data_IF_050513651372
#
_entry.id   IF_050513651372
#
_cell.length_a   1.000
_cell.length_b   1.000
_cell.length_c   1.000
_cell.angle_alpha   90.00
_cell.angle_beta   90.00
_cell.angle_gamma   90.00
#
_symmetry.space_group_name_H-M   'P 1'
#
loop_
_entity.id
_entity.type
_entity.pdbx_description
1 polymer ?
#
# COMPACT_ATOMS: atom_id res chain seq x y z
N UNK A 1 5.50 -89.70 -22.89
CA UNK A 1 5.88 -88.08 -23.72
C UNK A 1 5.13 -87.16 -23.37
N UNK A 2 5.25 -86.66 -22.16
CA UNK A 2 5.24 -85.53 -21.54
C UNK A 2 6.39 -84.38 -21.26
N UNK A 3 6.98 -83.90 -22.05
CA UNK A 3 8.16 -83.21 -22.03
C UNK A 3 7.91 -81.76 -22.73
N UNK A 4 7.01 -81.08 -23.47
CA UNK A 4 7.17 -80.41 -24.67
C UNK A 4 6.55 -78.92 -24.35
N UNK A 5 5.93 -79.25 -22.82
CA UNK A 5 5.04 -77.87 -22.59
C UNK A 5 4.97 -76.99 -21.87
N UNK A 6 6.40 -77.25 -21.47
CA UNK A 6 7.15 -75.97 -20.36
C UNK A 6 8.22 -74.82 -20.69
N UNK A 7 8.39 -75.02 -22.37
CA UNK A 7 9.29 -73.60 -22.88
C UNK A 7 8.13 -72.99 -23.67
N UNK A 8 6.86 -73.43 -24.13
CA UNK A 8 6.54 -72.45 -24.66
C UNK A 8 5.47 -71.08 -23.82
N UNK A 9 4.98 -71.95 -22.62
CA UNK A 9 4.34 -71.22 -21.47
C UNK A 9 5.14 -69.93 -21.11
N UNK A 10 6.82 -70.10 -20.76
CA UNK A 10 7.77 -69.15 -20.31
C UNK A 10 7.83 -68.12 -21.49
N UNK A 11 7.94 -68.48 -22.70
CA UNK A 11 7.76 -67.38 -23.89
C UNK A 11 6.55 -66.49 -23.66
N UNK A 12 5.32 -67.42 -23.52
CA UNK A 12 3.98 -66.44 -23.75
C UNK A 12 4.24 -65.43 -22.22
N UNK A 13 4.42 -65.79 -20.79
CA UNK A 13 4.41 -65.12 -19.68
C UNK A 13 5.15 -63.63 -20.06
N UNK A 14 6.42 -64.25 -20.18
CA UNK A 14 7.77 -63.01 -20.75
C UNK A 14 7.13 -62.13 -21.37
N UNK A 15 6.59 -62.99 -22.70
CA UNK A 15 6.42 -61.06 -23.64
C UNK A 15 4.77 -60.59 -23.24
N UNK A 16 4.22 -60.89 -22.85
CA UNK A 16 2.68 -60.74 -21.53
C UNK A 16 3.32 -59.59 -20.58
N UNK A 17 4.37 -60.19 -19.62
CA UNK A 17 4.69 -59.24 -18.50
C UNK A 17 5.55 -58.06 -19.34
N UNK A 18 6.45 -57.88 -20.68
CA UNK A 18 6.63 -57.05 -20.93
C UNK A 18 6.02 -56.13 -22.23
N UNK A 19 4.47 -56.80 -22.22
CA UNK A 19 3.76 -56.04 -23.00
C UNK A 19 2.69 -55.19 -22.06
N UNK A 20 2.61 -55.75 -21.31
CA UNK A 20 2.30 -55.15 -19.51
C UNK A 20 3.20 -53.84 -19.23
N UNK A 21 4.46 -54.03 -18.93
CA UNK A 21 5.42 -53.23 -18.65
C UNK A 21 5.42 -52.13 -19.77
N UNK A 22 5.25 -52.30 -20.81
CA UNK A 22 5.01 -51.16 -22.39
C UNK A 22 4.03 -50.71 -21.89
N UNK A 23 2.70 -51.09 -22.10
CA UNK A 23 1.29 -50.31 -21.72
C UNK A 23 1.63 -49.34 -20.69
N UNK A 24 1.94 -49.80 -18.97
CA UNK A 24 1.91 -49.18 -17.90
C UNK A 24 3.40 -47.92 -18.41
N UNK A 25 4.49 -48.21 -19.00
CA UNK A 25 5.19 -46.59 -19.24
C UNK A 25 4.41 -46.08 -20.02
N UNK A 26 3.90 -46.01 -21.01
CA UNK A 26 3.22 -45.00 -22.07
C UNK A 26 1.83 -44.87 -21.36
N UNK A 27 1.35 -45.37 -20.34
CA UNK A 27 0.06 -44.42 -19.42
C UNK A 27 0.50 -43.56 -18.77
N UNK A 28 1.72 -43.80 -17.96
CA UNK A 28 2.75 -42.92 -17.35
C UNK A 28 2.93 -42.09 -17.65
N UNK A 29 3.55 -41.89 -19.07
CA UNK A 29 3.98 -40.76 -19.67
C UNK A 29 2.92 -39.81 -20.21
N UNK A 30 1.62 -40.79 -20.53
CA UNK A 30 0.67 -39.94 -21.19
C UNK A 30 0.29 -38.88 -19.75
N UNK A 31 0.31 -39.57 -18.56
CA UNK A 31 0.20 -38.57 -17.49
C UNK A 31 0.26 -37.54 -17.40
N UNK A 32 1.84 -37.94 -17.42
CA UNK A 32 2.74 -36.81 -17.35
C UNK A 32 2.62 -35.69 -18.38
N UNK A 33 2.84 -36.15 -19.41
CA UNK A 33 2.33 -35.09 -20.39
C UNK A 33 1.23 -34.24 -20.14
N UNK A 34 -0.23 -34.81 -19.80
CA UNK A 34 -1.18 -34.56 -19.57
C UNK A 34 -1.45 -33.17 -18.47
N UNK A 35 -0.41 -33.76 -17.52
CA UNK A 35 -0.35 -32.90 -16.50
C UNK A 35 0.35 -31.46 -17.15
N UNK A 36 1.77 -31.90 -17.54
CA UNK A 36 2.50 -30.45 -18.00
C UNK A 36 1.74 -29.81 -19.25
N UNK A 37 0.79 -30.19 -20.05
CA UNK A 37 -0.82 -29.89 -20.78
C UNK A 37 -1.01 -28.55 -19.80
N UNK A 38 -1.72 -29.51 -18.74
CA UNK A 38 -2.68 -28.74 -18.22
C UNK A 38 -2.39 -27.45 -17.21
N UNK A 39 -0.64 -27.63 -16.74
CA UNK A 39 -0.01 -26.23 -15.84
C UNK A 39 0.61 -25.67 -17.13
N UNK A 40 0.98 -26.10 -17.90
CA UNK A 40 0.76 -24.61 -18.97
C UNK A 40 -0.10 -24.21 -19.51
N UNK A 41 -2.12 -24.55 -19.54
CA UNK A 41 -2.70 -23.92 -19.77
C UNK A 41 -3.20 -23.17 -18.43
N UNK A 42 -2.85 -23.71 -17.43
CA UNK A 42 -3.71 -23.50 -16.12
C UNK A 42 -2.38 -21.97 -15.86
N UNK A 43 -0.91 -21.75 -16.38
CA UNK A 43 0.06 -20.54 -16.39
C UNK A 43 -0.25 -19.48 -17.20
N UNK A 44 -0.81 -20.23 -18.47
CA UNK A 44 -1.13 -19.58 -19.96
C UNK A 44 -2.49 -18.89 -19.64
N UNK A 45 -3.64 -19.18 -19.17
CA UNK A 45 -4.71 -18.80 -18.46
C UNK A 45 -5.09 -18.07 -17.46
N UNK A 46 -4.12 -18.01 -16.39
CA UNK A 46 -4.12 -17.53 -15.05
C UNK A 46 -3.99 -16.00 -15.47
N UNK A 47 -5.16 -15.16 -15.32
CA UNK A 47 -5.48 -13.96 -15.46
C UNK A 47 -3.84 -12.75 -15.34
N UNK A 48 -3.01 -13.42 -13.63
CA UNK A 48 -1.91 -12.60 -13.40
C UNK A 48 -0.39 -13.04 -13.68
N UNK A 49 -1.04 -14.07 -14.23
CA UNK A 49 0.75 -14.36 -15.23
C UNK A 49 0.10 -13.27 -16.51
N UNK A 50 -0.53 -14.18 -17.48
CA UNK A 50 -1.47 -13.06 -18.58
C UNK A 50 -1.05 -11.32 -18.60
N UNK A 51 -1.76 -10.63 -17.44
CA UNK A 51 -1.17 -9.62 -16.81
C UNK A 51 0.46 -9.36 -16.34
N UNK A 52 0.91 -10.40 -16.30
CA UNK A 52 2.57 -10.57 -15.93
C UNK A 52 3.39 -10.34 -17.62
N UNK A 53 2.94 -11.32 -18.33
CA UNK A 53 3.55 -11.53 -19.62
C UNK A 53 3.55 -10.45 -20.52
N UNK A 54 1.85 -9.56 -20.55
CA UNK A 54 1.44 -8.26 -21.27
C UNK A 54 2.05 -7.21 -20.49
N UNK A 55 2.64 -6.75 -19.12
CA UNK A 55 3.36 -5.65 -18.42
C UNK A 55 4.66 -5.53 -19.03
N UNK A 56 5.31 -7.16 -19.43
CA UNK A 56 6.68 -7.29 -19.66
C UNK A 56 6.46 -7.38 -21.48
N UNK A 57 6.01 -7.00 -22.21
CA UNK A 57 6.11 -7.21 -23.51
C UNK A 57 5.66 -5.59 -24.05
N UNK A 58 4.86 -4.78 -23.19
CA UNK A 58 4.61 -3.52 -24.44
C UNK A 58 4.97 -2.58 -23.93
N UNK A 59 6.22 -2.05 -23.66
CA UNK A 59 7.03 -0.51 -23.67
C UNK A 59 7.37 0.00 -24.62
N UNK A 60 7.28 -0.10 -25.72
CA UNK A 60 7.76 0.46 -26.95
C UNK A 60 7.17 2.59 -26.54
N UNK A 61 8.39 2.63 -27.01
CA UNK A 61 8.61 4.26 -26.81
C UNK A 61 7.71 5.15 -26.95
N UNK A 62 6.65 4.62 -28.00
CA UNK A 62 5.81 5.11 -28.99
C UNK A 62 4.19 5.27 -27.63
N UNK A 63 4.16 4.31 -26.98
CA UNK A 63 2.99 3.52 -26.05
C UNK A 63 3.71 4.81 -24.52
N UNK A 64 4.76 4.96 -24.40
CA UNK A 64 5.23 5.80 -23.22
C UNK A 64 4.85 6.90 -23.60
N UNK A 65 5.49 7.43 -24.72
CA UNK A 65 5.12 9.19 -25.06
C UNK A 65 3.74 8.99 -25.17
N UNK A 66 2.70 8.45 -25.58
CA UNK A 66 1.50 9.01 -25.26
C UNK A 66 0.68 8.33 -23.91
N UNK A 67 1.18 7.64 -23.40
CA UNK A 67 1.12 7.87 -22.03
C UNK A 67 1.00 9.24 -21.21
N UNK A 68 2.50 9.77 -21.35
CA UNK A 68 3.00 10.69 -20.89
C UNK A 68 1.89 11.95 -21.19
N UNK A 69 1.93 12.02 -22.57
CA UNK A 69 0.93 12.90 -23.10
C UNK A 69 -0.77 13.25 -22.48
N UNK A 70 -1.04 11.89 -21.99
CA UNK A 70 -2.60 11.35 -21.89
C UNK A 70 -2.73 11.82 -20.03
N UNK A 71 -1.42 11.69 -19.60
CA UNK A 71 -1.32 12.18 -18.08
C UNK A 71 -1.56 13.66 -17.91
N UNK A 72 -0.06 13.98 -18.70
CA UNK A 72 -0.20 15.48 -18.34
C UNK A 72 -1.28 16.02 -18.89
N UNK A 73 -2.22 15.75 -20.27
CA UNK A 73 -3.38 16.82 -20.72
C UNK A 73 -4.45 16.24 -19.84
N UNK A 74 -4.60 15.20 -18.79
CA UNK A 74 -5.65 15.29 -17.79
C UNK A 74 -5.77 15.28 -16.34
N UNK A 75 -4.13 16.58 -16.35
CA UNK A 75 -3.57 17.02 -14.82
C UNK A 75 -5.37 18.00 -14.76
N UNK A 76 -5.43 18.47 -13.62
CA UNK A 76 -6.73 19.42 -13.34
C UNK A 76 -5.38 21.20 -13.46
N UNK A 77 -4.35 20.63 -13.13
CA UNK A 77 -3.62 22.13 -13.22
C UNK A 77 -2.72 22.02 -14.42
N UNK A 78 -2.23 23.50 -14.46
CA UNK A 78 -1.06 23.58 -15.51
C UNK A 78 0.18 23.06 -15.35
N UNK A 79 0.65 22.36 -15.46
CA UNK A 79 1.79 21.77 -15.50
C UNK A 79 2.81 22.68 -17.05
N UNK A 80 3.77 23.87 -16.16
CA UNK A 80 4.52 24.59 -16.98
C UNK A 80 5.43 24.07 -17.49
N UNK A 81 6.20 24.83 -18.61
CA UNK A 81 6.64 23.69 -19.54
C UNK A 81 8.48 24.02 -18.98
N UNK A 82 8.48 24.55 -18.06
CA UNK A 82 9.91 24.52 -17.53
C UNK A 82 9.51 24.91 -16.13
N UNK A 83 10.46 24.32 -15.10
CA UNK A 83 10.78 24.46 -14.04
C UNK A 83 10.93 25.91 -13.34
N UNK A 84 10.24 26.74 -12.75
CA UNK A 84 10.92 27.75 -11.83
C UNK A 84 12.40 27.39 -11.46
N UNK A 85 13.45 28.16 -10.80
CA UNK A 85 14.96 28.91 -10.96
C UNK A 85 15.21 27.84 -9.27
N UNK A 86 13.89 28.00 -8.59
CA UNK A 86 14.31 27.73 -6.93
C UNK A 86 12.29 27.68 -6.46
N UNK A 87 11.84 27.03 -6.03
CA UNK A 87 10.74 26.99 -5.37
C UNK A 87 10.64 26.02 -3.87
N UNK A 88 9.80 26.61 -3.00
CA UNK A 88 9.95 25.86 -1.57
C UNK A 88 7.84 26.15 -1.53
N UNK A 89 7.39 24.75 -1.13
CA UNK A 89 5.95 24.22 -0.62
C UNK A 89 6.28 24.59 0.84
N UNK A 90 5.36 25.48 1.54
CA UNK A 90 5.02 25.77 2.87
C UNK A 90 4.62 24.72 3.43
N UNK A 91 4.96 23.22 3.16
CA UNK A 91 4.16 22.10 3.81
C UNK A 91 4.44 21.85 5.08
N UNK A 92 3.34 21.08 6.12
CA UNK A 92 3.95 20.50 7.01
C UNK A 92 4.86 19.47 7.05
N UNK A 93 5.78 18.97 8.15
CA UNK A 93 6.71 17.38 8.23
C UNK A 93 5.86 17.06 9.57
N UNK A 94 4.59 15.89 9.34
CA UNK A 94 4.32 15.42 10.31
C UNK A 94 5.19 14.40 10.56
N UNK A 95 5.77 13.78 12.00
CA UNK A 95 6.18 12.89 12.18
C UNK A 95 6.18 11.85 13.62
N UNK A 96 5.83 10.89 12.85
CA UNK A 96 4.89 9.79 14.21
C UNK A 96 6.26 8.90 15.09
N UNK A 97 5.86 7.92 14.22
CA UNK A 97 7.18 6.66 14.74
C UNK A 97 8.06 6.43 13.17
N UNK A 98 8.92 5.45 13.74
CA UNK A 98 9.61 5.06 13.00
C UNK A 98 8.82 3.45 12.41
N UNK A 99 8.58 3.43 11.31
CA UNK A 99 7.66 2.26 10.26
C UNK A 99 6.22 3.03 9.47
N UNK A 100 5.96 4.11 9.95
CA UNK A 100 5.07 4.92 9.74
C UNK A 100 5.21 6.46 8.66
N UNK A 101 5.87 6.24 8.00
CA UNK A 101 6.55 7.77 7.48
C UNK A 101 5.78 7.74 5.93
N UNK A 102 4.85 6.48 5.54
CA UNK A 102 4.26 7.29 4.40
C UNK A 102 2.92 7.54 4.90
N UNK A 103 2.13 7.34 6.58
CA UNK A 103 1.01 8.56 6.75
C UNK A 103 1.64 9.48 7.11
N UNK A 104 2.90 9.83 7.30
CA UNK A 104 3.36 11.05 8.04
C UNK A 104 3.47 12.20 6.86
N UNK A 105 3.83 11.05 5.97
CA UNK A 105 4.28 12.18 4.08
C UNK A 105 2.86 12.47 3.84
N UNK A 106 1.93 11.95 3.38
CA UNK A 106 1.05 11.26 2.82
C UNK A 106 -0.17 12.66 3.63
N UNK A 107 -0.33 12.90 5.07
CA UNK A 107 -1.06 13.61 6.36
C UNK A 107 -0.23 15.24 5.51
N UNK A 108 1.17 15.14 5.52
CA UNK A 108 1.56 16.24 5.11
C UNK A 108 1.25 16.81 4.02
N UNK A 109 1.09 16.35 2.75
CA UNK A 109 0.66 16.37 1.36
C UNK A 109 -0.86 16.87 1.81
N UNK A 110 -2.07 16.57 2.17
CA UNK A 110 -3.55 16.84 2.55
C UNK A 110 -3.63 17.79 3.38
N UNK A 111 -2.52 18.42 4.00
CA UNK A 111 -2.64 19.31 4.88
C UNK A 111 -1.83 20.90 4.20
N UNK A 112 -1.36 20.60 3.12
CA UNK A 112 -0.93 21.14 2.38
C UNK A 112 -1.85 21.98 1.62
N UNK A 113 -2.59 20.46 0.74
CA UNK A 113 -3.62 21.10 -0.62
C UNK A 113 -5.13 21.61 0.04
N UNK A 114 -5.53 20.61 1.20
CA UNK A 114 -6.54 20.51 1.65
C UNK A 114 -6.78 21.62 3.04
N UNK A 115 -5.58 21.99 4.12
CA UNK A 115 -5.84 22.15 5.31
C UNK A 115 -6.16 20.83 5.99
N UNK A 116 -6.21 19.71 5.60
CA UNK A 116 -6.67 18.62 6.60
C UNK A 116 -5.52 18.16 7.75
N UNK A 117 -6.39 18.15 8.66
CA UNK A 117 -5.37 17.77 9.63
C UNK A 117 -4.91 16.25 9.87
N UNK A 118 -3.68 16.06 10.56
CA UNK A 118 -3.33 14.39 10.44
C UNK A 118 -4.80 13.23 10.69
N UNK A 119 -5.15 13.63 11.53
CA UNK A 119 -6.34 12.92 12.23
C UNK A 119 -7.33 12.62 11.46
N UNK A 120 -8.05 13.96 10.66
CA UNK A 120 -9.04 13.62 10.29
C UNK A 120 -8.62 13.20 8.81
N UNK A 121 -6.98 13.43 7.97
CA UNK A 121 -7.07 12.82 6.90
C UNK A 121 -7.01 10.89 7.26
N UNK A 122 -6.34 10.40 8.21
CA UNK A 122 -6.66 9.32 8.31
C UNK A 122 -7.81 8.87 9.04
N UNK A 123 -8.95 9.51 9.56
CA UNK A 123 -10.17 9.40 9.53
C UNK A 123 -11.00 9.27 8.18
N UNK A 124 -10.77 9.61 6.89
CA UNK A 124 -11.17 9.72 5.12
C UNK A 124 -10.53 7.86 5.14
N UNK A 125 -9.48 7.86 5.52
CA UNK A 125 -8.14 6.41 5.41
C UNK A 125 -9.52 5.03 6.01
N UNK A 126 -10.16 5.13 6.86
CA UNK A 126 -11.23 4.13 7.77
C UNK A 126 -10.33 3.49 8.69
N UNK A 127 -10.11 3.94 9.71
CA UNK A 127 -8.95 3.34 10.57
C UNK A 127 -10.06 2.29 11.39
N UNK A 128 -10.93 2.31 11.59
CA UNK A 128 -11.70 1.02 11.88
C UNK A 128 -12.36 -0.06 11.48
N UNK A 129 -11.48 0.32 10.06
CA UNK A 129 -11.72 -0.96 9.04
C UNK A 129 -10.62 -2.60 9.53
N UNK A 130 -11.28 -3.41 9.99
CA UNK A 130 -10.67 -4.53 10.14
C UNK A 130 -10.34 -5.63 9.24
N UNK A 131 -11.25 -5.60 8.34
CA UNK A 131 -10.96 -6.73 7.49
C UNK A 131 -11.13 -5.68 5.94
N UNK A 132 -10.18 -6.20 4.92
CA UNK A 132 -10.37 -5.97 3.88
C UNK A 132 -10.36 -7.25 2.96
N UNK A 133 -10.97 -7.17 1.39
CA UNK A 133 -10.73 -7.57 0.83
C UNK A 133 -10.02 -7.46 -0.49
N UNK A 134 -8.91 -8.25 -0.33
CA UNK A 134 -7.82 -8.03 -2.26
C UNK A 134 -8.08 -9.31 -3.00
N UNK A 135 -8.07 -8.93 -4.58
CA UNK A 135 -8.10 -9.90 -5.14
C UNK A 135 -7.14 -10.96 -5.23
N UNK A 136 -6.03 -10.41 -5.13
CA UNK A 136 -4.83 -10.97 -5.57
C UNK A 136 -4.56 -11.94 -4.28
N UNK A 137 -5.01 -11.62 -3.37
CA UNK A 137 -4.36 -12.02 -1.77
C UNK A 137 -5.54 -12.81 -0.94
N UNK A 138 -6.63 -12.13 -0.99
CA UNK A 138 -7.65 -12.97 -0.42
C UNK A 138 -8.03 -12.13 0.35
N UNK A 139 -9.09 -12.54 2.24
CA UNK A 139 -8.96 -11.73 2.85
C UNK A 139 -7.99 -11.18 3.80
N UNK A 140 -7.73 -10.28 4.26
CA UNK A 140 -6.68 -9.61 5.09
C UNK A 140 -6.88 -8.48 5.97
N UNK A 141 -6.30 -8.57 6.85
CA UNK A 141 -6.58 -7.99 8.14
C UNK A 141 -5.69 -6.29 8.43
N UNK A 142 -6.78 -5.63 8.46
CA UNK A 142 -6.44 -3.96 8.46
C UNK A 142 -5.92 -3.72 6.79
N UNK A 143 -5.93 -2.44 6.99
CA UNK A 143 -5.06 -1.78 5.65
C UNK A 143 -4.00 -2.10 5.93
N UNK A 144 -3.21 -2.86 4.67
CA UNK A 144 -1.43 -2.90 4.88
C UNK A 144 -0.90 -1.40 4.80
N UNK A 145 0.39 -1.03 4.72
CA UNK A 145 1.32 -0.03 4.99
C UNK A 145 1.02 0.73 3.69
N UNK A 146 0.45 2.05 4.05
CA UNK A 146 0.14 2.38 2.88
C UNK A 146 -1.39 3.06 2.66
N UNK A 147 -1.89 1.71 3.00
CA UNK A 147 -3.61 1.27 1.71
C UNK A 147 -4.30 2.24 2.81
N UNK A 148 -4.26 2.35 3.44
CA UNK A 148 -5.20 3.87 4.41
C UNK A 148 -4.65 5.04 3.90
N UNK A 149 -3.63 5.45 3.60
CA UNK A 149 -3.17 6.69 3.00
C UNK A 149 -4.50 6.83 1.41
N UNK A 150 -4.06 5.81 0.87
CA UNK A 150 -5.03 5.81 -0.42
C UNK A 150 -6.16 5.40 -0.76
N UNK A 151 -7.05 5.07 0.38
CA UNK A 151 -8.04 5.06 0.66
C UNK A 151 -8.60 6.60 1.16
N UNK A 152 -7.78 6.90 2.24
CA UNK A 152 -8.16 8.93 2.35
C UNK A 152 -7.86 9.55 1.05
N UNK A 153 -6.93 9.35 0.38
CA UNK A 153 -6.71 10.20 -0.96
C UNK A 153 -8.06 9.93 -1.98
N UNK A 154 -8.41 8.85 -1.70
CA UNK A 154 -9.67 8.09 -3.11
C UNK A 154 -10.85 8.52 -2.18
N UNK A 155 -11.08 8.85 -1.24
CA UNK A 155 -12.40 9.29 -0.49
C UNK A 155 -12.35 11.02 -0.22
N UNK A 156 -11.36 11.56 -0.55
CA UNK A 156 -11.00 13.20 -0.29
C UNK A 156 -11.04 13.23 -2.30
N UNK A 157 -11.23 12.28 -2.93
CA UNK A 157 -11.90 12.82 -4.52
C UNK A 157 -10.20 12.58 -5.63
N UNK A 158 -9.09 12.30 -4.52
CA UNK A 158 -7.91 12.22 -5.79
C UNK A 158 -7.61 10.67 -5.93
N UNK A 159 -6.99 11.03 -7.19
CA UNK A 159 -6.62 10.16 -8.28
C UNK A 159 -4.93 10.42 -7.89
N UNK A 160 -4.12 9.29 -7.53
CA UNK A 160 -3.27 8.49 -7.54
C UNK A 160 -1.93 8.55 -9.03
N UNK A 161 -1.16 9.32 -8.88
CA UNK A 161 -0.40 8.79 -10.15
C UNK A 161 1.43 8.90 -9.65
N UNK A 162 2.18 8.61 -10.78
CA UNK A 162 3.33 8.28 -10.09
C UNK A 162 4.56 8.21 -11.65
N UNK A 163 5.82 8.53 -11.23
CA UNK A 163 6.70 8.03 -12.08
C UNK A 163 7.74 7.38 -11.33
N UNK A 164 8.25 6.76 -12.63
CA UNK A 164 9.52 5.74 -13.06
C UNK A 164 10.35 5.67 -13.49
N UNK A 165 12.03 5.27 -13.35
CA UNK A 165 12.44 4.71 -14.43
C UNK A 165 12.99 3.49 -15.03
N UNK A 166 12.32 2.58 -13.73
CA UNK A 166 12.71 0.93 -14.24
C UNK A 166 11.27 0.28 -15.22
N UNK A 167 10.13 1.29 -15.34
CA UNK A 167 9.50 0.54 -16.25
C UNK A 167 8.47 -0.60 -15.66
N UNK A 168 8.78 -0.96 -14.37
CA UNK A 168 7.90 -1.88 -12.84
C UNK A 168 6.46 -0.90 -12.70
N UNK A 169 5.74 -1.84 -13.05
CA UNK A 169 4.33 -1.47 -12.23
C UNK A 169 4.44 -2.06 -10.70
N UNK A 170 4.11 -0.87 -9.59
CA UNK A 170 3.83 -1.52 -8.66
C UNK A 170 2.41 -2.37 -8.63
N UNK A 171 2.74 -3.63 -7.45
CA UNK A 171 1.63 -5.07 -7.99
C UNK A 171 -0.39 -3.68 -7.63
N UNK A 172 -0.84 -3.96 -8.31
CA UNK A 172 -2.33 -3.33 -8.10
C UNK A 172 -2.73 -4.06 -7.51
N UNK A 173 -3.18 -3.15 -5.98
CA UNK A 173 -3.77 -3.34 -4.48
C UNK A 173 -4.83 -2.99 -4.94
N UNK A 174 -5.91 -3.65 -4.79
CA UNK A 174 -7.35 -3.23 -5.00
C UNK A 174 -7.51 -1.66 -4.35
N UNK A 175 -6.92 -1.32 -2.89
CA UNK A 175 -7.00 -0.05 -2.53
C UNK A 175 -5.82 0.73 -3.12
N UNK A 176 -5.12 0.79 -3.76
CA UNK A 176 -4.11 1.50 -4.68
C UNK A 176 -4.97 2.33 -5.76
N UNK A 177 -6.07 2.12 -6.10
CA UNK A 177 -7.09 3.13 -6.84
C UNK A 177 -6.01 3.44 -8.31
N UNK A 178 -4.87 2.85 -8.29
CA UNK A 178 -4.13 2.95 -9.50
C UNK A 178 -4.16 1.93 -10.72
N UNK A 179 -4.52 2.09 -12.06
CA UNK A 179 -4.39 1.68 -12.87
C UNK A 179 -2.63 2.01 -13.59
N UNK A 180 -2.14 0.80 -14.18
CA UNK A 180 -1.13 1.06 -14.76
C UNK A 180 -0.91 1.98 -15.92
N UNK A 181 -2.03 1.64 -16.66
CA UNK A 181 -2.41 2.10 -18.06
C UNK A 181 -2.56 3.75 -17.54
N UNK A 182 -3.32 4.46 -16.61
CA UNK A 182 -3.56 5.52 -16.18
C UNK A 182 -2.93 6.51 -15.89
N UNK A 183 -2.30 6.00 -14.68
CA UNK A 183 -1.63 6.49 -13.70
C UNK A 183 -0.09 6.45 -13.48
N UNK A 184 0.66 5.94 -14.47
CA UNK A 184 2.01 5.73 -14.57
C UNK A 184 2.86 6.72 -15.75
N UNK A 185 3.57 7.30 -15.38
CA UNK A 185 4.11 7.92 -16.47
C UNK A 185 6.12 7.35 -16.43
N UNK A 186 6.85 6.76 -17.48
CA UNK A 186 8.14 6.42 -17.45
C UNK A 186 9.13 7.26 -18.08
N UNK A 187 10.05 7.32 -17.17
CA UNK A 187 11.56 8.59 -17.65
C UNK A 187 12.67 7.87 -17.93
N UNK A 188 13.27 7.90 -19.29
CA UNK A 188 14.56 7.91 -19.45
C UNK A 188 15.73 7.55 -18.40
N UNK A 189 15.52 8.63 -17.64
CA UNK A 189 16.70 8.68 -15.96
C UNK A 189 16.30 9.63 -15.34
N UNK A 190 16.56 8.97 -14.15
CA UNK A 190 17.04 9.88 -12.83
C UNK A 190 16.78 11.64 -12.70
N UNK A 191 17.56 12.09 -13.87
CA UNK A 191 17.45 13.61 -14.28
C UNK A 191 15.94 14.03 -14.48
N UNK A 192 15.55 13.38 -15.83
CA UNK A 192 14.52 13.69 -16.56
C UNK A 192 13.25 13.40 -15.64
N UNK A 193 13.42 12.27 -14.77
CA UNK A 193 12.14 12.71 -13.45
C UNK A 193 11.82 13.86 -12.29
N UNK A 194 13.21 13.71 -12.50
CA UNK A 194 13.84 15.26 -11.13
C UNK A 194 13.18 16.22 -11.70
N UNK A 195 13.42 16.68 -13.36
CA UNK A 195 13.16 18.16 -13.60
C UNK A 195 11.42 17.87 -13.63
N UNK A 196 10.78 16.68 -14.35
CA UNK A 196 9.44 16.66 -13.66
C UNK A 196 8.93 16.88 -12.61
N UNK A 197 9.32 16.33 -11.53
CA UNK A 197 8.83 16.48 -10.27
C UNK A 197 9.64 18.14 -9.78
N UNK A 198 10.36 18.88 -10.15
CA UNK A 198 10.34 20.58 -10.03
C UNK A 198 9.54 21.11 -11.13
N UNK A 199 8.74 20.36 -12.09
CA UNK A 199 7.89 21.30 -12.42
C UNK A 199 6.52 20.82 -11.64
N UNK A 200 6.07 20.09 -11.38
CA UNK A 200 4.74 19.81 -10.16
C UNK A 200 4.85 20.45 -9.40
N UNK A 201 6.50 20.87 -8.32
CA UNK A 201 6.54 21.96 -7.48
C UNK A 201 6.45 23.24 -7.65
N UNK A 202 6.82 23.08 -8.44
CA UNK A 202 6.62 24.61 -9.67
C UNK A 202 5.19 25.03 -9.71
N UNK A 203 4.11 24.05 -9.69
CA UNK A 203 2.91 24.36 -10.07
C UNK A 203 1.97 24.39 -8.89
N UNK A 204 2.95 24.17 -7.98
CA UNK A 204 2.23 23.79 -6.64
C UNK A 204 1.38 22.48 -5.97
N UNK A 205 2.33 21.44 -6.73
CA UNK A 205 1.62 20.40 -6.27
C UNK A 205 2.45 19.52 -5.83
N UNK A 206 2.50 18.87 -4.92
CA UNK A 206 3.40 18.56 -3.69
C UNK A 206 3.79 16.74 -4.29
N UNK A 207 4.54 16.59 -3.96
CA UNK A 207 5.45 15.25 -4.39
C UNK A 207 5.54 14.41 -2.87
N UNK A 208 5.47 13.07 -3.00
CA UNK A 208 6.10 11.83 -2.21
C UNK A 208 7.00 10.64 -3.25
N UNK A 209 7.61 10.41 -2.23
CA UNK A 209 8.56 9.53 -2.79
C UNK A 209 9.21 8.50 -1.57
N UNK A 210 10.19 7.36 -2.28
CA UNK A 210 10.84 6.29 -1.63
C UNK A 210 12.35 6.50 -1.58
N UNK A 211 13.22 7.07 -0.31
CA UNK A 211 14.54 6.71 -0.81
C UNK A 211 15.29 5.62 0.09
N UNK A 212 16.40 5.57 0.34
CA UNK A 212 17.21 5.25 1.45
C UNK A 212 17.87 5.93 1.64
N UNK A 213 17.74 6.07 3.41
CA UNK A 213 18.94 6.72 4.31
C UNK A 213 20.68 6.36 4.08
N UNK A 214 21.10 7.11 4.60
CA UNK A 214 22.71 7.10 4.15
C UNK A 214 22.27 5.20 4.95
N UNK A 215 21.82 4.95 6.31
CA UNK A 215 22.24 3.48 6.79
C UNK A 215 21.10 2.36 6.12
N UNK A 216 20.57 2.89 4.81
CA UNK A 216 20.06 1.80 3.79
C UNK A 216 18.96 1.50 4.39
N UNK A 217 18.21 1.87 5.18
CA UNK A 217 16.90 1.58 5.81
C UNK A 217 15.76 2.37 4.51
N UNK A 218 14.52 2.04 4.44
CA UNK A 218 13.66 2.65 3.43
C UNK A 218 12.55 3.27 4.06
N UNK A 219 12.89 5.21 3.44
CA UNK A 219 12.00 6.00 3.71
C UNK A 219 11.01 6.47 2.69
N UNK A 220 9.85 6.41 3.35
CA UNK A 220 8.60 7.75 2.48
C UNK A 220 8.38 9.08 2.54
N UNK A 221 8.83 10.26 1.99
CA UNK A 221 8.64 11.44 2.41
C UNK A 221 8.18 12.65 1.11
N UNK A 222 7.61 13.58 1.85
CA UNK A 222 7.96 14.54 1.02
C UNK A 222 8.47 15.40 0.24
N UNK A 223 8.71 16.19 -0.72
CA UNK A 223 9.78 17.14 -1.16
C UNK A 223 9.05 18.71 -0.70
N UNK A 224 10.12 19.51 -0.10
CA UNK A 224 9.20 20.62 0.59
C UNK A 224 10.36 21.74 -0.31
N UNK A 225 10.95 21.59 -1.14
CA UNK A 225 11.63 22.30 -2.18
C UNK A 225 12.70 21.82 -3.08
N UNK A 226 13.46 23.05 -3.79
CA UNK A 226 14.57 22.85 -4.57
C UNK A 226 15.13 24.15 -4.67
N UNK A 227 16.09 24.46 -5.20
CA UNK A 227 17.00 25.39 -5.50
C UNK A 227 18.02 24.93 -6.85
N UNK A 228 19.06 25.67 -7.21
CA UNK A 228 19.63 25.80 -7.51
C UNK A 228 20.43 24.65 -7.76
N UNK A 229 20.57 23.59 -7.12
CA UNK A 229 22.00 22.73 -6.29
C UNK A 229 21.43 21.73 -6.02
N UNK A 230 20.15 21.89 -4.97
CA UNK A 230 20.02 21.36 -4.16
C UNK A 230 18.35 20.94 -4.33
N UNK A 231 17.76 19.39 -3.62
CA UNK A 231 16.76 19.43 -3.09
C UNK A 231 16.32 19.37 -1.42
N UNK A 232 15.46 19.69 -1.36
CA UNK A 232 14.77 19.96 0.37
C UNK A 232 13.95 19.32 0.60
N UNK A 233 14.36 18.40 1.14
CA UNK A 233 13.06 17.04 1.55
C UNK A 233 13.42 16.69 3.87
N UNK A 234 12.32 16.73 4.21
CA UNK A 234 12.72 16.03 5.78
C UNK A 234 13.78 15.60 5.68
N UNK A 235 13.98 15.76 6.78
CA UNK A 235 15.68 15.42 7.21
C UNK A 235 15.66 13.84 7.95
N UNK A 236 16.33 13.06 6.65
CA UNK A 236 16.01 11.29 6.85
C UNK A 236 17.56 11.15 7.39
N UNK A 237 19.06 12.34 7.28
CA UNK A 237 20.21 11.79 7.97
C UNK A 237 20.36 11.94 9.00
N UNK A 238 19.62 12.74 9.73
CA UNK A 238 20.02 13.13 11.21
C UNK A 238 18.68 14.11 11.53
N UNK A 239 17.46 13.74 11.85
CA UNK A 239 16.43 13.58 12.72
C UNK A 239 17.07 12.43 13.57
N UNK A 240 16.80 13.24 14.88
CA UNK A 240 17.72 12.15 15.54
C UNK A 240 17.11 11.43 16.26
N UNK A 241 17.44 9.80 16.72
CA UNK A 241 16.71 9.09 17.21
C UNK A 241 16.17 9.56 18.25
N UNK A 242 15.24 10.31 18.88
CA UNK A 242 14.28 10.55 19.56
C UNK A 242 13.48 9.39 20.01
N UNK A 243 13.86 9.34 21.01
CA UNK A 243 12.99 7.93 21.54
C UNK A 243 11.75 8.05 21.33
N UNK A 244 11.58 7.89 20.57
CA UNK A 244 9.56 7.68 20.22
C UNK A 244 9.42 6.37 20.61
N UNK A 245 10.06 5.32 20.76
CA UNK A 245 8.97 4.36 21.63
C UNK A 245 9.19 4.60 23.00
N UNK A 246 9.67 5.92 23.66
CA UNK A 246 9.61 5.56 25.49
C UNK A 246 8.30 6.65 25.57
N UNK A 247 8.10 7.10 24.43
CA UNK A 247 6.75 8.09 24.75
C UNK A 247 5.42 7.48 24.99
N UNK A 248 4.31 7.67 26.03
CA UNK A 248 2.87 7.09 26.47
C UNK A 248 2.80 7.33 25.29
N UNK A 249 1.52 6.01 24.93
CA UNK A 249 0.40 6.96 23.81
C UNK A 249 -0.56 7.77 24.59
N UNK A 250 -0.45 8.79 23.83
CA UNK A 250 -0.69 9.28 22.32
C UNK A 250 0.23 10.38 21.87
N UNK A 251 1.44 10.70 22.62
CA UNK A 251 1.93 11.88 22.42
C UNK A 251 3.24 11.46 21.15
N UNK A 252 2.39 11.07 19.88
CA UNK A 252 3.11 11.27 18.24
C UNK A 252 2.95 12.95 18.25
N UNK A 253 4.42 13.07 17.22
CA UNK A 253 4.06 14.58 16.86
C UNK A 253 3.16 14.64 15.87
N UNK A 254 1.89 15.05 16.54
CA UNK A 254 0.60 15.91 15.25
C UNK A 254 1.01 17.12 15.02
N UNK A 255 2.00 17.66 15.43
CA UNK A 255 2.48 18.94 14.65
C UNK A 255 3.12 19.28 14.17
N UNK A 256 3.00 20.06 12.73
CA UNK A 256 4.29 20.14 11.80
C UNK A 256 5.72 20.10 12.65
N UNK A 257 6.41 19.44 12.33
CA UNK A 257 8.02 19.59 12.54
C UNK A 257 8.50 20.82 11.88
N UNK A 258 9.37 21.91 12.93
CA UNK A 258 10.10 23.18 12.37
C UNK A 258 10.88 23.21 11.25
N UNK A 259 11.52 24.21 10.60
CA UNK A 259 12.40 23.99 9.57
C UNK A 259 13.60 23.43 9.78
N UNK A 260 13.85 23.27 11.49
CA UNK A 260 14.90 22.76 11.88
C UNK A 260 15.51 21.67 10.73
N UNK A 261 14.29 20.67 11.36
CA UNK A 261 14.46 19.15 10.52
C UNK A 261 14.39 19.23 9.16
N UNK A 262 14.90 19.96 7.98
CA UNK A 262 14.78 19.80 6.86
C UNK A 262 16.68 19.59 6.30
N UNK A 263 16.89 18.76 5.13
CA UNK A 263 17.82 18.46 4.63
C UNK A 263 17.60 19.10 3.17
N UNK A 264 19.37 19.79 2.90
CA UNK A 264 19.23 20.29 1.46
C UNK A 264 20.77 18.54 1.26
N UNK A 265 19.88 18.38 0.08
CA UNK A 265 20.55 17.04 -0.51
C UNK A 265 20.61 17.85 -1.92
N UNK A 266 22.67 17.43 -2.38
CA UNK A 266 22.75 18.04 -3.61
C UNK A 266 21.88 17.06 -4.59
N UNK A 267 21.79 17.95 -6.10
CA UNK A 267 21.56 16.64 -6.68
C UNK A 267 21.88 15.60 -6.52
N UNK A 268 23.25 15.17 -6.93
CA UNK A 268 23.96 13.78 -6.70
C UNK A 268 23.61 13.02 -5.70
N UNK A 269 23.19 13.86 -5.01
CA UNK A 269 23.25 12.87 -3.60
C UNK A 269 21.83 12.69 -3.42
N UNK A 270 20.75 13.43 -3.20
CA UNK A 270 19.39 12.78 -3.86
C UNK A 270 19.23 11.82 -5.13
N UNK A 271 19.91 11.90 -5.77
CA UNK A 271 19.69 10.79 -7.11
C UNK A 271 20.38 9.51 -7.06
N UNK A 272 21.60 9.63 -6.00
CA UNK A 272 21.62 8.01 -5.33
C UNK A 272 20.72 7.51 -4.26
N UNK A 273 20.38 8.23 -3.56
CA UNK A 273 19.27 7.96 -2.52
C UNK A 273 18.23 7.21 -2.88
N UNK A 274 18.08 8.06 -3.92
CA UNK A 274 16.04 7.77 -4.32
C UNK A 274 16.59 6.22 -5.75
N UNK A 275 18.04 6.38 -6.38
CA UNK A 275 17.63 5.09 -7.22
C UNK A 275 17.34 3.91 -7.36
N UNK A 276 17.84 3.40 -5.60
CA UNK A 276 17.51 2.10 -5.40
C UNK A 276 15.90 1.51 -5.54
N UNK A 277 15.38 2.74 -5.80
CA UNK A 277 13.28 2.30 -5.63
C UNK A 277 12.95 2.75 -7.17
N UNK A 278 14.41 2.80 -8.19
CA UNK A 278 14.16 3.25 -9.78
C UNK A 278 13.31 4.96 -9.78
N UNK A 279 13.81 5.46 -9.08
CA UNK A 279 13.47 6.78 -8.73
C UNK A 279 11.92 6.72 -8.88
N UNK A 280 11.27 6.30 -8.51
CA UNK A 280 9.82 6.31 -8.24
C UNK A 280 9.16 7.53 -7.25
N UNK A 281 8.53 7.86 -7.57
CA UNK A 281 7.96 9.38 -7.15
C UNK A 281 5.99 8.99 -7.18
N UNK A 282 5.60 9.76 -6.57
CA UNK A 282 3.66 10.09 -6.81
C UNK A 282 3.51 11.03 -6.51
N UNK A 283 2.60 11.99 -6.70
CA UNK A 283 1.55 12.92 -6.71
C UNK A 283 0.38 12.81 -6.68
N UNK A 284 -0.77 13.77 -6.86
CA UNK A 284 -2.47 13.51 -6.41
C UNK A 284 -2.76 14.37 -6.79
N UNK A 285 -3.75 14.36 -7.65
CA UNK A 285 -4.60 15.33 -8.51
C UNK A 285 -6.28 14.58 -8.37
N UNK A 286 -7.04 16.42 -7.91
CA UNK A 286 -8.55 16.46 -7.61
C UNK A 286 -8.99 15.95 -8.67
N UNK A 287 -9.20 14.47 -9.06
CA UNK A 287 -9.86 14.39 -9.90
C UNK A 287 -11.65 13.78 -9.82
N UNK A 288 -12.35 14.01 -8.55
CA UNK A 288 -13.61 13.88 -8.60
C UNK A 288 -13.96 15.06 -6.91
N UNK A 289 -15.00 14.92 -6.39
CA UNK A 289 -15.73 15.37 -5.50
C UNK A 289 -15.23 14.49 -4.08
N UNK A 290 -14.65 15.06 -2.59
CA UNK A 290 -14.58 14.38 -1.63
C UNK A 290 -16.14 13.80 -1.36
N UNK A 291 -16.03 12.36 -0.73
CA UNK A 291 -16.84 11.90 0.20
C UNK A 291 -17.19 13.00 1.49
N UNK A 292 -18.25 13.65 2.01
CA UNK A 292 -18.84 14.58 2.95
C UNK A 292 -18.67 13.36 4.38
N UNK A 293 -18.11 14.71 5.34
CA UNK A 293 -17.70 13.80 6.67
C UNK A 293 -18.90 12.85 6.90
N UNK A 294 -19.94 12.78 6.30
CA UNK A 294 -20.74 12.22 7.27
C UNK A 294 -21.03 10.51 6.05
N UNK A 295 -20.76 10.61 5.18
CA UNK A 295 -20.37 9.78 4.45
C UNK A 295 -19.33 9.03 4.98
N UNK A 296 -18.22 9.71 5.59
CA UNK A 296 -17.03 8.76 6.16
C UNK A 296 -17.54 8.58 7.53
N UNK A 297 -18.28 9.10 8.35
CA UNK A 297 -18.72 8.61 9.57
C UNK A 297 -19.31 7.27 9.38
N UNK A 298 -20.68 7.50 8.32
CA UNK A 298 -20.70 5.95 8.22
C UNK A 298 -20.66 4.99 7.87
N UNK A 299 -19.39 4.98 7.13
CA UNK A 299 -18.44 3.90 6.36
C UNK A 299 -17.74 3.39 7.88
N UNK A 300 -17.32 4.40 8.65
CA UNK A 300 -16.23 4.43 9.79
C UNK A 300 -17.13 3.34 10.77
N UNK A 301 -18.32 4.38 10.63
CA UNK A 301 -19.29 3.10 11.79
C UNK A 301 -20.02 2.16 11.36
N UNK A 302 -19.96 1.52 9.96
CA UNK A 302 -20.47 -0.01 9.66
C UNK A 302 -19.03 -0.26 9.71
N UNK A 303 -17.62 -0.09 9.40
CA UNK A 303 -16.54 -0.41 9.96
C UNK A 303 -16.22 -1.22 11.16
N UNK A 304 -16.49 -0.33 12.18
CA UNK A 304 -16.47 -0.64 13.60
C UNK A 304 -17.31 -1.49 14.14
N UNK A 305 -18.68 -1.93 13.29
CA UNK A 305 -19.87 -2.49 13.92
C UNK A 305 -19.26 -3.96 13.20
N UNK A 306 -18.72 -4.50 11.99
CA UNK A 306 -18.33 -5.40 11.50
C UNK A 306 -17.02 -5.97 12.27
N UNK A 307 -16.04 -4.97 12.88
CA UNK A 307 -15.06 -5.50 13.12
C UNK A 307 -14.39 -6.76 14.69
N UNK A 308 -16.21 -6.71 15.43
CA UNK A 308 -15.81 -7.77 16.46
C UNK A 308 -16.36 -9.29 15.47
N UNK A 309 -16.68 -9.19 14.69
CA UNK A 309 -17.09 -10.43 13.94
C UNK A 309 -15.77 -11.23 13.17
N UNK A 310 -15.56 -10.02 12.72
CA UNK A 310 -14.38 -10.00 11.54
C UNK A 310 -13.21 -10.59 12.70
N UNK A 311 -12.86 -10.22 13.59
CA UNK A 311 -11.83 -10.65 14.74
C UNK A 311 -12.34 -11.98 15.17
N UNK A 312 -13.70 -12.16 15.57
CA UNK A 312 -14.40 -13.50 15.77
C UNK A 312 -14.01 -14.81 15.08
N UNK A 313 -13.90 -14.63 13.90
CA UNK A 313 -13.73 -15.68 12.70
C UNK A 313 -12.40 -15.77 12.27
N UNK A 314 -11.39 -14.71 12.88
CA UNK A 314 -9.97 -15.63 13.01
C UNK A 314 -9.67 -16.23 13.75
N UNK A 315 -10.35 -15.74 15.15
CA UNK A 315 -10.07 -16.62 16.31
C UNK A 315 -10.21 -18.06 16.37
N UNK A 316 -11.77 -17.97 15.31
CA UNK A 316 -12.33 -19.72 14.88
C UNK A 316 -11.55 -20.29 14.26
N UNK A 317 -10.99 -19.82 13.40
CA UNK A 317 -9.76 -20.19 12.45
C UNK A 317 -10.98 -20.55 11.17
N UNK A 318 -11.69 -19.75 10.70
CA UNK A 318 -12.68 -19.94 9.63
C UNK A 318 -11.88 -18.84 8.79
N UNK A 319 -11.12 -18.31 9.04
CA UNK A 319 -10.23 -17.95 7.50
C UNK A 319 -9.33 -19.05 7.29
N UNK A 320 -10.43 -20.00 6.31
CA UNK A 320 -9.52 -20.92 5.59
C UNK A 320 -8.53 -20.20 4.09
N UNK A 321 -8.78 -19.41 4.20
CA UNK A 321 -7.93 -17.99 2.86
C UNK A 321 -7.22 -17.82 3.15
N UNK A 322 -6.30 -18.54 3.33
CA UNK A 322 -4.57 -17.85 3.02
C UNK A 322 -4.38 -16.59 3.76
N UNK A 323 -4.11 -16.74 5.04
CA UNK A 323 -3.31 -15.36 5.64
C UNK A 323 -2.04 -16.18 5.34
N UNK A 324 -1.72 -14.80 4.32
CA UNK A 324 -0.26 -14.17 4.04
C UNK A 324 0.02 -13.41 4.09
N UNK A 325 -0.64 -12.89 5.25
CA UNK A 325 0.16 -11.14 6.24
C UNK A 325 0.49 -12.00 7.57
N UNK A 326 1.55 -11.03 8.04
CA UNK A 326 2.09 -11.59 9.25
C UNK A 326 1.08 -10.69 10.33
N UNK A 327 0.67 -11.29 11.63
CA UNK A 327 0.44 -10.64 12.46
C UNK A 327 0.55 -9.50 12.81
N UNK A 328 2.32 -9.16 13.05
CA UNK A 328 3.28 -8.12 13.29
C UNK A 328 2.53 -7.05 12.14
N UNK A 329 2.13 -7.16 11.24
CA UNK A 329 1.50 -5.64 10.53
C UNK A 329 0.11 -5.08 10.81
N UNK A 330 -0.68 -6.38 11.90
CA UNK A 330 -1.65 -5.26 12.51
C UNK A 330 -1.21 -4.43 13.71
N UNK A 331 0.04 -5.30 14.32
CA UNK A 331 0.95 -4.53 15.40
C UNK A 331 0.76 -3.03 14.72
N UNK A 332 1.70 -2.41 14.48
CA UNK A 332 1.90 -0.80 14.22
C UNK A 332 1.15 -0.15 13.67
N UNK A 333 0.58 -0.50 11.88
CA UNK A 333 -0.77 0.05 11.70
C UNK A 333 -1.94 0.39 12.65
N UNK A 334 -2.54 -0.95 13.26
CA UNK A 334 -3.61 -1.01 14.03
C UNK A 334 -3.09 -0.17 14.85
N UNK A 335 -2.16 0.17 15.66
CA UNK A 335 -2.13 1.10 17.07
C UNK A 335 -2.11 2.55 16.33
N UNK A 336 -1.68 2.63 15.17
CA UNK A 336 -1.61 4.54 15.14
C UNK A 336 -2.31 4.74 14.13
N UNK A 337 -3.32 3.48 13.40
CA UNK A 337 -4.64 4.21 12.83
C UNK A 337 -5.98 4.52 14.04
N UNK A 338 -5.55 3.27 14.79
CA UNK A 338 -6.82 3.44 15.77
C UNK A 338 -6.40 3.99 17.42
N UNK A 339 -5.48 4.78 17.15
CA UNK A 339 -5.14 5.76 18.06
C UNK A 339 -5.74 7.60 17.47
N UNK A 340 -4.71 8.08 16.15
CA UNK A 340 -5.92 8.94 15.38
C UNK A 340 -7.30 8.73 15.60
N UNK A 341 -7.96 7.78 14.65
CA UNK A 341 -9.34 7.48 15.32
C UNK A 341 -10.03 7.97 16.51
N UNK A 342 -9.30 7.69 17.62
CA UNK A 342 -9.93 7.93 18.73
C UNK A 342 -9.35 9.72 19.09
N UNK A 343 -8.43 10.10 18.93
CA UNK A 343 -8.33 11.60 18.78
C UNK A 343 -8.87 12.79 18.08
N UNK A 344 -9.59 11.90 16.67
CA UNK A 344 -10.34 12.32 15.98
C UNK A 344 -11.83 12.38 16.52
N UNK A 345 -12.44 11.30 17.19
CA UNK A 345 -13.65 10.98 17.54
C UNK A 345 -13.55 12.12 19.31
N UNK A 346 -12.35 12.13 19.91
CA UNK A 346 -12.49 12.65 20.71
C UNK A 346 -12.44 14.89 20.70
N UNK A 347 -12.09 15.04 19.33
CA UNK A 347 -12.24 16.12 19.07
C UNK A 347 -13.55 16.38 18.54
N UNK A 348 -14.23 15.32 18.21
CA UNK A 348 -15.93 15.66 17.74
C UNK A 348 -16.35 15.70 19.02
N UNK A 349 -15.89 15.04 20.07
CA UNK A 349 -16.91 15.25 21.42
C UNK A 349 -17.05 13.82 21.32
N UNK A 350 -16.78 13.13 21.14
CA UNK A 350 -17.30 11.33 21.22
C UNK A 350 -16.35 10.90 22.08
N UNK A 351 -15.82 11.59 23.56
CA UNK A 351 -14.99 11.65 24.60
C UNK A 351 -15.07 9.60 24.76
N UNK A 352 -16.32 8.99 25.27
CA UNK A 352 -16.48 7.32 25.76
C UNK A 352 -16.27 6.71 24.63
N UNK A 353 -16.15 6.77 23.24
CA UNK A 353 -15.83 6.06 21.94
C UNK A 353 -14.29 6.61 22.11
N UNK A 354 -14.09 7.69 22.04
CA UNK A 354 -12.48 7.73 22.00
C UNK A 354 -11.55 7.34 23.23
N UNK A 355 -12.47 7.37 24.10
CA UNK A 355 -11.45 6.36 25.10
C UNK A 355 -11.49 4.91 25.18
N UNK A 356 -12.74 4.53 24.20
CA UNK A 356 -12.24 2.96 24.22
C UNK A 356 -11.69 2.74 22.87
N UNK A 357 -11.34 3.57 21.87
CA UNK A 357 -10.80 3.34 21.07
C UNK A 357 -8.98 3.54 21.66
N UNK A 358 -8.51 4.59 22.69
CA UNK A 358 -7.66 4.37 22.77
C UNK A 358 -6.66 3.05 23.39
N UNK A 359 -7.72 2.61 24.36
CA UNK A 359 -7.61 1.02 24.58
C UNK A 359 -7.51 0.23 24.41
N UNK A 360 -7.97 -0.15 22.85
CA UNK A 360 -8.15 -0.63 21.80
C UNK A 360 -6.60 -0.62 21.25
N UNK A 361 -6.10 0.17 21.04
CA UNK A 361 -4.28 1.02 20.41
C UNK A 361 -3.38 0.78 21.44
N UNK A 362 -4.01 0.87 23.02
CA UNK A 362 -2.93 0.18 23.91
C UNK A 362 -3.00 -1.05 23.74
N UNK A 363 -4.29 -1.89 23.77
CA UNK A 363 -4.21 -3.54 23.30
C UNK A 363 -3.08 -3.85 22.65
N UNK A 364 -3.07 -2.98 21.36
CA UNK A 364 -2.61 -3.19 19.90
C UNK A 364 -0.74 -3.31 20.31
N UNK A 365 -0.67 -2.42 20.96
CA UNK A 365 0.75 -1.69 21.48
C UNK A 365 1.57 -2.71 22.15
N UNK A 366 0.73 -3.02 23.09
CA UNK A 366 1.10 -4.41 24.20
C UNK A 366 1.33 -5.73 23.70
N UNK A 367 0.56 -6.16 22.70
CA UNK A 367 0.05 -7.38 21.90
C UNK A 367 -0.52 -8.33 22.51
N UNK A 368 -1.46 -7.24 23.34
CA UNK A 368 -2.04 -8.66 23.95
C UNK A 368 -3.18 -9.44 22.73
N UNK A 369 -4.02 -10.51 23.46
CA UNK A 369 -4.42 -11.69 22.74
C UNK A 369 -5.86 -10.82 21.40
N UNK A 370 -5.87 -11.69 20.82
CA UNK A 370 -6.89 -11.52 19.46
C UNK A 370 -7.97 -11.52 20.06
N UNK A 371 -8.30 -12.38 21.11
CA UNK A 371 -9.60 -12.68 22.57
C UNK A 371 -9.86 -11.43 22.99
N UNK A 372 -8.70 -10.47 23.34
CA UNK A 372 -8.93 -9.37 24.45
C UNK A 372 -9.53 -8.12 23.34
N UNK A 373 -8.53 -8.13 22.26
CA UNK A 373 -9.36 -7.16 21.12
C UNK A 373 -10.38 -7.71 20.81
N UNK A 374 -10.83 -8.53 20.38
CA UNK A 374 -11.93 -9.05 20.16
C UNK A 374 -13.11 -8.42 20.88
N UNK A 375 -13.04 -8.25 22.13
CA UNK A 375 -13.96 -8.05 23.53
C UNK A 375 -14.17 -6.58 23.60
N UNK A 376 -12.94 -5.42 23.46
CA UNK A 376 -12.52 -4.48 23.96
C UNK A 376 -13.53 -3.84 22.61
N UNK A 377 -13.69 -4.39 21.14
CA UNK A 377 -13.99 -3.80 19.77
C UNK A 377 -15.67 -4.31 19.83
N UNK A 378 -16.10 -5.54 20.44
CA UNK A 378 -17.06 -5.52 21.06
C UNK A 378 -17.96 -4.14 21.46
N UNK A 379 -17.17 -3.93 22.53
CA UNK A 379 -17.67 -3.24 23.74
C UNK A 379 -17.75 -1.34 22.78
N UNK A 380 -16.59 -1.38 22.15
CA UNK A 380 -16.54 -0.22 20.97
C UNK A 380 -18.00 -0.21 20.26
N UNK A 381 -18.48 -1.43 19.36
CA UNK A 381 -19.58 -1.38 18.50
C UNK A 381 -20.87 -1.20 19.34
N UNK A 382 -20.68 -1.81 20.75
CA UNK A 382 -22.09 -1.46 21.32
C UNK A 382 -22.55 0.10 21.77
N UNK A 383 -21.61 0.94 21.52
CA UNK A 383 -21.20 2.36 22.02
C UNK A 383 -21.60 2.99 20.69
N UNK A 384 -21.39 2.54 19.31
CA UNK A 384 -21.26 3.04 18.21
C UNK A 384 -23.15 2.76 17.56
N UNK A 385 -24.23 2.04 18.69
CA UNK A 385 -25.23 1.69 18.19
C UNK A 385 -26.26 2.69 18.44
N UNK A 386 -25.60 3.70 19.98
CA UNK A 386 -26.18 4.55 20.06
C UNK A 386 -25.95 5.73 19.77
N UNK A 387 -24.90 6.17 18.58
CA UNK A 387 -24.41 7.56 18.24
C UNK A 387 -25.14 7.40 17.12
N UNK A 388 -25.82 9.20 16.96
CA UNK A 388 -25.65 9.82 15.50
C UNK A 388 -24.73 10.27 14.90
N UNK A 389 -24.94 10.56 13.80
CA UNK A 389 -23.55 11.85 13.50
C UNK A 389 -23.92 13.22 14.09
N UNK A 390 -23.87 13.45 14.41
CA UNK A 390 -23.70 15.26 14.64
C UNK A 390 -23.11 15.96 14.26
N UNK A 391 -23.71 16.99 13.49
CA UNK A 391 -22.97 17.88 12.64
C UNK A 391 -22.51 18.92 13.30
N UNK A 392 -21.33 19.27 13.65
CA UNK A 392 -20.97 20.72 14.56
C UNK A 392 -20.03 21.20 13.86
#
# INVERSE_FOLDING_TARGET
MVKNNKKSLNIIIINITSMANIKKKNVIIGIIVLIAISAVILILFNPSFRGYLESQNELKESHLIQRYEKVVSSLSFNLPDTSDQEKYLNMPNFLTRFGTCYYDAYASMMNYVENTSYDEFIWYGRPLMFQHYDSDFGVRLGPLRGELGWQAFHNLGYARYCGNTKGKFAPASIMSYISPDKNYVFFKSGEEALEFIKKLMSAEHPVYLQIKDWAKIPHFQTIFGYDETHIISPGIAHTPKINWLEKPLPEYYEQPLNDEYRENLTYKEFLEVWSPYGHEFCWLDKTGPSLSKKEIWELNKKDALEAPENIQMIIDGQNKLSYQGEISDIHENGVISVAAASRYLKQQGYNQLADKYMEIATAFYANEGLSNIQKLYTEAANLWENIDYINK
#
